data_IF_456260048372
#
_entry.id   IF_456260048372
#
_cell.length_a   1.000
_cell.length_b   1.000
_cell.length_c   1.000
_cell.angle_alpha   90.00
_cell.angle_beta   90.00
_cell.angle_gamma   90.00
#
_symmetry.space_group_name_H-M   'P 1'
#
loop_
_entity.id
_entity.type
_entity.pdbx_description
1 polymer ?
#
# COMPACT_ATOMS: atom_id res chain seq x y z
N UNK A 1 0.59 10.84 -10.97
CA UNK A 1 0.15 11.92 -11.25
C UNK A 1 1.15 12.18 -9.79
N UNK A 2 2.52 12.57 -10.28
CA UNK A 2 3.51 12.53 -9.69
C UNK A 2 3.58 13.77 -8.66
N UNK A 3 3.28 13.81 -7.73
CA UNK A 3 3.83 14.93 -6.44
C UNK A 3 4.88 15.54 -6.52
N UNK A 4 4.59 17.25 -6.89
CA UNK A 4 5.97 18.12 -7.28
C UNK A 4 6.83 18.16 -5.88
N UNK A 5 8.27 17.53 -6.13
CA UNK A 5 8.87 17.30 -5.30
C UNK A 5 9.63 19.21 -4.80
N UNK A 6 9.24 20.32 -5.06
CA UNK A 6 9.06 21.60 -5.08
C UNK A 6 8.24 21.98 -4.71
N UNK A 7 7.32 21.57 -4.09
CA UNK A 7 6.46 21.77 -2.61
C UNK A 7 6.20 21.03 -1.57
N UNK A 8 7.37 21.00 -0.91
CA UNK A 8 8.04 20.58 0.29
C UNK A 8 7.75 21.74 1.10
N UNK A 9 6.56 21.77 1.71
CA UNK A 9 5.99 22.91 2.91
C UNK A 9 6.76 22.05 4.48
N UNK A 10 7.61 22.38 4.75
CA UNK A 10 8.05 22.23 6.00
C UNK A 10 7.47 22.74 7.15
N UNK A 11 6.82 23.96 7.13
CA UNK A 11 5.78 24.51 8.17
C UNK A 11 4.59 24.30 7.77
N UNK A 12 3.87 23.28 6.98
CA UNK A 12 2.52 22.74 7.05
C UNK A 12 2.57 21.58 8.35
N UNK A 13 1.41 21.77 9.02
CA UNK A 13 1.24 20.68 10.08
C UNK A 13 -0.03 19.90 9.64
N UNK A 14 -0.27 18.69 9.67
CA UNK A 14 -0.84 17.69 9.51
C UNK A 14 -1.34 16.55 10.80
N UNK A 15 -2.89 17.13 11.03
CA UNK A 15 -3.04 16.40 12.23
C UNK A 15 -4.15 15.45 12.08
N UNK A 16 -3.70 14.36 12.50
CA UNK A 16 -4.67 12.77 12.39
C UNK A 16 -5.48 12.58 13.63
N UNK A 17 -6.91 12.38 13.76
CA UNK A 17 -7.91 12.66 14.82
C UNK A 17 -8.78 13.73 15.12
N UNK A 18 -10.02 13.67 16.16
CA UNK A 18 -10.32 14.64 16.55
C UNK A 18 -10.31 15.11 17.36
N UNK A 19 -9.56 16.44 17.27
CA UNK A 19 -9.10 17.81 18.59
C UNK A 19 -7.98 17.55 19.23
N UNK A 20 -7.01 16.53 19.61
CA UNK A 20 -5.87 16.42 20.25
C UNK A 20 -4.86 15.10 19.36
N UNK A 21 -4.79 14.82 18.16
CA UNK A 21 -4.53 14.19 17.12
C UNK A 21 -2.97 14.34 17.35
N UNK A 22 -1.84 13.15 16.84
CA UNK A 22 -0.69 13.31 16.52
C UNK A 22 -0.53 14.45 15.09
N UNK A 23 0.23 15.29 15.58
CA UNK A 23 0.73 16.31 14.41
C UNK A 23 1.72 16.03 14.42
N UNK A 24 2.27 15.84 12.64
CA UNK A 24 3.28 16.01 12.12
C UNK A 24 3.25 16.66 10.96
N UNK A 25 4.51 17.61 11.46
CA UNK A 25 5.08 19.10 10.58
C UNK A 25 6.21 18.15 9.56
N UNK A 26 5.60 19.06 8.07
CA UNK A 26 6.47 19.06 7.32
C UNK A 26 6.16 17.90 6.07
N UNK A 27 7.13 17.14 5.34
CA UNK A 27 7.25 16.39 4.15
C UNK A 27 6.38 14.72 4.34
N UNK A 28 6.79 14.64 5.73
CA UNK A 28 6.42 12.76 5.96
C UNK A 28 5.14 12.18 5.08
N UNK A 29 3.94 13.00 4.95
CA UNK A 29 2.73 12.25 4.52
C UNK A 29 3.11 11.99 2.84
N UNK A 30 3.74 12.80 2.46
CA UNK A 30 3.81 13.57 0.69
C UNK A 30 4.77 12.06 0.56
N UNK A 31 6.01 12.17 0.75
CA UNK A 31 7.51 11.44 0.82
C UNK A 31 6.80 9.31 1.02
N UNK A 32 6.11 9.20 2.07
CA UNK A 32 5.89 8.23 2.79
C UNK A 32 4.95 7.67 1.24
N UNK A 33 3.70 8.29 1.36
CA UNK A 33 2.84 7.94 0.55
C UNK A 33 3.30 7.43 -1.00
N UNK A 34 3.98 8.12 -1.85
CA UNK A 34 4.73 7.75 -2.69
C UNK A 34 5.55 6.81 -3.17
N UNK A 35 6.19 6.35 -1.80
CA UNK A 35 6.96 5.38 -1.56
C UNK A 35 6.25 4.15 -1.09
N UNK A 36 5.16 4.10 0.01
CA UNK A 36 4.09 3.29 0.00
C UNK A 36 3.38 2.72 -1.54
N UNK A 37 2.99 3.52 -2.63
CA UNK A 37 2.12 3.36 -3.30
C UNK A 37 2.95 2.76 -4.55
N UNK A 38 4.48 3.06 -4.91
CA UNK A 38 5.66 2.57 -5.47
C UNK A 38 5.56 1.11 -5.19
N UNK A 39 5.62 0.81 -4.13
CA UNK A 39 6.14 -0.50 -3.18
C UNK A 39 5.01 -1.27 -3.18
N UNK A 40 3.82 -0.71 -3.15
CA UNK A 40 2.40 -1.44 -3.46
C UNK A 40 2.26 -1.95 -4.77
N UNK A 41 2.53 -1.42 -5.37
CA UNK A 41 2.18 -1.84 -6.92
C UNK A 41 3.54 -2.53 -7.71
N UNK A 42 4.40 -2.41 -7.60
CA UNK A 42 6.02 -2.36 -7.87
C UNK A 42 6.36 -4.02 -7.38
N UNK A 43 6.10 -4.34 -5.80
CA UNK A 43 6.24 -6.08 -5.56
C UNK A 43 5.05 -6.78 -5.87
N UNK A 44 3.70 -6.61 -5.90
CA UNK A 44 3.37 -7.71 -6.74
C UNK A 44 3.54 -7.95 -8.15
N UNK A 45 3.65 -6.70 -8.82
CA UNK A 45 4.49 -7.08 -10.29
C UNK A 45 5.45 -7.75 -10.74
N UNK A 46 6.23 -7.39 -10.01
CA UNK A 46 7.74 -8.20 -9.82
C UNK A 46 7.80 -9.98 -9.46
N UNK A 47 6.59 -9.95 -8.35
CA UNK A 47 6.67 -11.45 -7.81
C UNK A 47 5.98 -12.82 -8.60
N UNK A 48 4.74 -11.33 -9.92
CA UNK A 48 3.85 -12.05 -10.88
C UNK A 48 5.25 -12.82 -11.94
N UNK A 49 5.73 -11.82 -12.12
CA UNK A 49 6.78 -11.69 -13.66
C UNK A 49 7.67 -12.51 -13.10
N UNK A 50 8.75 -13.03 -11.95
CA UNK A 50 9.69 -13.48 -11.89
C UNK A 50 8.51 -15.41 -11.44
N UNK A 51 7.45 -15.18 -10.94
CA UNK A 51 6.41 -16.20 -11.10
C UNK A 51 6.22 -17.24 -12.19
N UNK A 52 5.67 -16.03 -13.00
CA UNK A 52 5.80 -16.51 -14.59
C UNK A 52 7.19 -16.94 -15.54
N UNK A 53 8.15 -16.54 -14.81
CA UNK A 53 9.63 -16.61 -15.46
C UNK A 53 9.72 -17.86 -15.35
N UNK A 54 9.29 -18.71 -13.92
CA UNK A 54 9.98 -19.40 -13.21
C UNK A 54 9.01 -20.68 -13.78
N UNK A 55 7.90 -20.58 -13.62
CA UNK A 55 6.39 -21.35 -14.27
C UNK A 55 7.41 -21.78 -15.74
N UNK A 56 7.42 -20.73 -17.15
CA UNK A 56 7.34 -21.08 -18.12
C UNK A 56 9.00 -21.56 -18.35
N UNK A 57 10.03 -21.23 -17.74
CA UNK A 57 11.20 -22.90 -17.61
C UNK A 57 10.30 -24.37 -16.99
N UNK A 58 9.75 -24.17 -16.07
CA UNK A 58 9.26 -25.54 -15.50
C UNK A 58 8.13 -26.21 -16.82
N UNK A 59 7.31 -25.28 -17.58
CA UNK A 59 6.49 -25.36 -18.44
C UNK A 59 6.99 -26.37 -19.87
N UNK A 60 8.45 -25.91 -20.20
CA UNK A 60 9.10 -26.05 -21.37
C UNK A 60 9.93 -27.45 -21.17
N UNK A 61 10.12 -27.64 -19.40
CA UNK A 61 11.38 -29.05 -19.61
C UNK A 61 10.21 -29.95 -19.58
N UNK A 62 8.72 -30.43 -19.79
CA UNK A 62 7.94 -31.32 -19.99
C UNK A 62 7.83 -32.46 -18.91
N UNK A 63 8.20 -32.36 -17.81
CA UNK A 63 8.72 -33.43 -16.70
C UNK A 63 7.43 -32.65 -15.44
N UNK A 64 6.13 -33.77 -15.89
CA UNK A 64 5.35 -33.87 -14.88
C UNK A 64 5.82 -33.55 -13.58
N UNK A 65 6.96 -33.80 -12.90
CA UNK A 65 7.05 -33.29 -11.34
C UNK A 65 7.70 -31.80 -11.40
N UNK A 66 7.90 -31.48 -12.21
CA UNK A 66 8.91 -29.97 -12.13
C UNK A 66 7.32 -28.85 -12.80
N UNK A 67 6.69 -29.44 -13.36
CA UNK A 67 5.40 -28.48 -13.84
C UNK A 67 4.24 -28.38 -12.39
N UNK A 68 4.32 -29.48 -11.59
CA UNK A 68 3.73 -29.05 -10.38
C UNK A 68 4.62 -28.87 -9.31
N UNK A 69 5.84 -28.67 -8.97
CA UNK A 69 6.65 -27.80 -7.98
C UNK A 69 6.25 -25.99 -8.81
N UNK A 70 6.68 -26.25 -9.95
CA UNK A 70 6.17 -24.45 -10.31
C UNK A 70 5.38 -24.42 -10.27
N UNK A 71 4.00 -25.06 -10.61
CA UNK A 71 2.52 -24.50 -10.10
C UNK A 71 2.10 -24.08 -8.45
N UNK A 72 2.72 -25.29 -8.01
CA UNK A 72 2.96 -25.13 -6.10
C UNK A 72 3.55 -23.65 -5.81
N UNK A 73 4.60 -23.52 -6.24
CA UNK A 73 5.51 -22.50 -6.26
C UNK A 73 4.92 -20.74 -6.45
N UNK A 74 4.60 -21.10 -7.80
CA UNK A 74 3.35 -19.62 -8.21
C UNK A 74 2.58 -19.87 -7.29
N UNK A 75 1.17 -20.36 -7.29
CA UNK A 75 0.22 -20.50 -6.54
C UNK A 75 0.61 -19.79 -5.22
N UNK A 76 1.91 -20.11 -4.32
CA UNK A 76 2.01 -19.45 -3.23
C UNK A 76 2.49 -18.34 -2.94
N UNK A 77 3.09 -17.51 -4.19
CA UNK A 77 4.04 -16.25 -4.53
C UNK A 77 2.45 -15.18 -5.09
N UNK A 78 1.56 -15.77 -5.63
CA UNK A 78 -0.11 -15.38 -6.04
C UNK A 78 -0.64 -15.35 -4.85
N UNK A 79 -0.83 -16.13 -4.03
CA UNK A 79 -1.53 -16.35 -2.27
C UNK A 79 -0.89 -14.64 -1.50
N UNK A 80 0.77 -15.27 -1.97
CA UNK A 80 1.15 -13.81 -1.24
C UNK A 80 0.49 -12.69 -1.58
N UNK A 81 1.22 -12.16 -2.68
CA UNK A 81 0.51 -10.99 -3.19
C UNK A 81 -0.92 -10.49 -2.87
N UNK A 82 -2.05 -11.63 -3.02
CA UNK A 82 -3.02 -11.02 -2.60
C UNK A 82 -2.95 -11.29 -1.02
N UNK A 83 -2.48 -11.88 0.07
CA UNK A 83 -2.48 -11.45 1.18
C UNK A 83 -2.35 -10.21 1.78
N UNK A 84 -1.04 -9.69 1.08
CA UNK A 84 -0.37 -8.44 0.95
C UNK A 84 -1.39 -7.38 0.79
N UNK A 85 -2.01 -7.65 -0.26
CA UNK A 85 -3.35 -6.74 -1.00
C UNK A 85 -4.74 -6.52 0.29
N UNK A 86 -4.89 -7.95 0.49
CA UNK A 86 -6.40 -8.14 1.38
C UNK A 86 -5.57 -7.19 3.12
N UNK A 87 -4.28 -7.38 3.55
CA UNK A 87 -3.68 -7.05 4.90
C UNK A 87 -4.94 -5.26 5.22
N UNK A 88 -4.12 -4.62 3.78
CA UNK A 88 -4.44 -3.00 3.88
C UNK A 88 -5.87 -3.12 3.66
N UNK A 89 -6.51 -3.82 2.85
CA UNK A 89 -8.55 -3.59 3.03
C UNK A 89 -8.57 -4.16 4.13
N UNK A 90 -8.01 -4.94 5.05
CA UNK A 90 -8.43 -5.34 6.40
C UNK A 90 -8.24 -4.60 7.31
N UNK A 91 -6.77 -3.64 7.50
CA UNK A 91 -6.87 -2.58 8.57
C UNK A 91 -7.83 -1.37 8.07
N UNK A 92 -7.74 -1.14 7.05
CA UNK A 92 -9.02 -0.26 6.67
C UNK A 92 -10.24 -0.43 6.98
N UNK A 93 -10.80 -1.44 6.77
CA UNK A 93 -11.89 -2.04 7.00
C UNK A 93 -12.18 -2.04 8.99
N UNK A 94 -11.39 -2.24 9.70
CA UNK A 94 -11.46 -2.78 11.06
C UNK A 94 -11.27 -1.23 11.73
N UNK A 95 -10.12 -0.30 10.89
CA UNK A 95 -10.41 1.28 11.56
C UNK A 95 -11.43 1.87 11.45
N UNK A 96 -11.77 1.67 10.08
CA UNK A 96 -13.61 2.17 9.96
C UNK A 96 -14.74 1.17 10.44
N UNK A 97 -14.70 0.67 11.06
CA UNK A 97 -15.53 -0.10 12.06
C UNK A 97 -15.46 0.56 13.68
N UNK A 98 -13.98 0.92 14.11
CA UNK A 98 -13.62 1.38 15.51
C UNK A 98 -14.06 2.81 15.10
N UNK A 99 -13.49 2.99 14.05
CA UNK A 99 -13.44 4.83 14.39
C UNK A 99 -15.15 5.64 14.63
N UNK A 100 -16.48 4.78 14.66
CA UNK A 100 -17.51 5.15 15.17
C UNK A 100 -17.94 6.90 14.32
N UNK A 101 -18.60 7.40 15.29
CA UNK A 101 -18.71 8.75 14.74
C UNK A 101 -17.38 9.57 13.95
N UNK A 102 -16.17 9.17 14.23
CA UNK A 102 -14.87 9.78 13.98
C UNK A 102 -14.40 9.01 12.56
N UNK A 103 -15.08 8.09 11.79
CA UNK A 103 -14.94 7.10 10.74
C UNK A 103 -14.04 7.90 9.67
N UNK A 104 -14.46 9.45 9.46
CA UNK A 104 -14.23 10.61 8.26
C UNK A 104 -12.73 10.74 8.54
N UNK A 105 -12.29 11.08 9.91
CA UNK A 105 -11.35 11.67 10.64
C UNK A 105 -10.28 10.75 10.35
N UNK A 106 -10.22 9.58 10.74
CA UNK A 106 -9.27 8.61 10.81
C UNK A 106 -9.14 7.93 9.61
N UNK A 107 -9.80 7.46 8.95
CA UNK A 107 -9.55 6.71 7.31
C UNK A 107 -9.06 7.58 6.67
N UNK A 108 -9.78 8.81 6.36
CA UNK A 108 -8.54 10.14 5.95
C UNK A 108 -6.99 10.48 5.98
N UNK A 109 -6.85 10.20 7.36
CA UNK A 109 -5.28 9.93 7.87
C UNK A 109 -4.87 8.59 6.84
N UNK A 110 -5.25 7.44 7.16
CA UNK A 110 -4.76 6.26 6.49
C UNK A 110 -4.71 6.85 5.29
N UNK A 111 -5.48 7.12 4.17
CA UNK A 111 -5.81 7.74 2.63
C UNK A 111 -4.35 8.69 2.58
N UNK A 112 -4.33 9.38 3.49
CA UNK A 112 -3.50 10.44 3.71
C UNK A 112 -1.57 9.89 3.27
N UNK A 113 -1.76 9.16 4.17
CA UNK A 113 -0.47 7.96 4.17
C UNK A 113 -0.15 7.32 3.09
N UNK A 114 -1.06 6.97 2.81
CA UNK A 114 -0.96 5.60 1.63
C UNK A 114 -1.97 6.01 0.05
N UNK A 115 -2.31 6.72 0.02
CA UNK A 115 -2.66 7.25 -1.33
C UNK A 115 -2.32 8.23 -1.58
N UNK A 116 -1.65 9.35 -0.69
CA UNK A 116 -1.30 10.67 -0.86
C UNK A 116 -1.74 11.80 -1.35
N UNK A 117 -3.64 11.43 -1.31
CA UNK A 117 -4.72 12.02 -1.56
C UNK A 117 -4.55 13.75 -0.66
N UNK A 118 -3.98 14.61 -1.53
CA UNK A 118 -3.77 15.89 -0.47
C UNK A 118 -5.25 16.45 -0.12
N UNK A 119 -6.37 16.10 -0.21
CA UNK A 119 -7.46 16.27 -0.01
C UNK A 119 -7.78 15.87 1.22
N UNK A 120 -7.15 14.46 1.65
CA UNK A 120 -7.38 13.53 2.66
C UNK A 120 -6.16 14.26 3.75
N UNK A 121 -5.64 14.51 3.46
CA UNK A 121 -4.48 15.34 4.59
C UNK A 121 -4.86 16.83 5.43
N UNK A 122 -5.68 16.53 6.27
CA UNK A 122 -5.65 17.77 6.98
C UNK A 122 -5.08 18.56 7.36
N UNK A 123 -4.79 20.00 7.23
CA UNK A 123 -4.02 20.97 7.37
C UNK A 123 -4.26 21.24 8.86
N UNK A 124 -3.88 21.14 10.13
CA UNK A 124 -3.94 22.11 11.43
C UNK A 124 -3.63 23.21 11.15
N UNK A 125 -4.45 23.98 11.16
CA UNK A 125 -4.31 25.61 11.11
C UNK A 125 -4.35 25.80 12.73
#
# INVERSE_FOLDING_TARGET
>A
MYANLLSLDTNLNYTCGSGTGFVFSGVLPQTVSTIVTIIKIAIPILLIIFGMLDLGKAVIAQKDDEIKKGQQTFIKRLIAAAVVFFVVVVVQLVVGLVAGASKDSISKCIDCFISGNDQSCTIAK
#
